data_IF_462206787340
#
_entry.id   IF_462206787340
#
_cell.length_a   1.000
_cell.length_b   1.000
_cell.length_c   1.000
_cell.angle_alpha   90.00
_cell.angle_beta   90.00
_cell.angle_gamma   90.00
#
_symmetry.space_group_name_H-M   'P 1'
#
loop_
_entity.id
_entity.type
_entity.pdbx_description
1 polymer ?
#
# COMPACT_ATOMS: atom_id res chain seq x y z
N UNK A 1 -4.60 -5.92 -8.53
CA UNK A 1 -5.27 -6.19 -7.35
C UNK A 1 -5.69 -7.51 -6.77
N UNK A 2 -5.11 -7.95 -5.84
CA UNK A 2 -5.27 -9.56 -5.37
C UNK A 2 -5.97 -9.44 -4.78
N UNK A 3 -7.39 -10.27 -5.39
CA UNK A 3 -9.12 -10.53 -4.26
C UNK A 3 -8.81 -12.10 -4.03
N UNK A 4 -9.33 -11.97 -3.02
CA UNK A 4 -10.42 -14.19 -2.37
C UNK A 4 -11.48 -13.40 -2.23
N UNK A 5 -12.39 -14.25 -2.53
CA UNK A 5 -13.93 -13.82 -2.80
C UNK A 5 -14.05 -15.31 -2.31
N UNK A 6 -15.20 -15.80 -1.23
CA UNK A 6 -15.58 -16.72 -0.47
C UNK A 6 -17.23 -16.72 0.12
N UNK A 7 -17.90 -17.95 0.46
CA UNK A 7 -19.13 -17.97 1.27
C UNK A 7 -18.70 -18.52 2.23
N UNK A 8 -18.87 -18.57 3.88
CA UNK A 8 -18.60 -19.91 4.60
C UNK A 8 -19.90 -19.27 5.42
N UNK A 9 -20.09 -20.55 6.11
CA UNK A 9 -20.88 -20.26 7.80
C UNK A 9 -20.73 -19.64 8.90
N UNK A 10 -21.57 -19.26 10.04
CA UNK A 10 -20.66 -18.87 11.32
C UNK A 10 -19.33 -19.45 11.92
N UNK A 11 -18.87 -20.73 11.27
CA UNK A 11 -18.36 -21.41 11.77
C UNK A 11 -16.68 -21.38 10.83
N UNK A 12 -17.08 -20.70 9.58
CA UNK A 12 -15.93 -20.92 8.75
C UNK A 12 -16.14 -21.92 7.75
N UNK A 13 -16.81 -22.93 7.94
CA UNK A 13 -17.26 -23.95 7.01
C UNK A 13 -17.26 -23.55 5.25
N UNK A 14 -16.58 -24.42 4.35
CA UNK A 14 -16.64 -23.54 3.26
C UNK A 14 -17.36 -24.79 2.28
N UNK A 15 -17.28 -26.00 2.80
CA UNK A 15 -17.71 -27.20 1.38
C UNK A 15 -17.48 -28.40 2.34
N UNK A 16 -18.52 -29.25 1.64
CA UNK A 16 -18.54 -31.02 1.83
C UNK A 16 -18.43 -31.49 0.92
N UNK A 17 -17.44 -32.39 0.99
CA UNK A 17 -17.13 -33.21 -0.25
C UNK A 17 -16.81 -33.13 -1.72
N UNK A 18 -16.76 -31.79 -1.71
CA UNK A 18 -16.49 -31.14 -2.98
C UNK A 18 -17.46 -30.50 -3.13
N UNK A 19 -18.48 -30.19 -2.56
CA UNK A 19 -19.63 -29.17 -2.87
C UNK A 19 -19.74 -28.40 -2.16
N UNK A 20 -20.42 -27.13 -2.16
CA UNK A 20 -21.40 -26.46 -0.98
C UNK A 20 -22.48 -26.76 -0.38
N UNK A 21 -22.21 -26.97 0.83
CA UNK A 21 -23.04 -27.33 2.37
C UNK A 21 -24.07 -26.42 2.29
N UNK A 22 -24.84 -25.39 1.60
CA UNK A 22 -25.78 -24.71 1.20
C UNK A 22 -26.02 -24.12 0.22
N UNK A 23 -27.37 -24.43 -0.35
CA UNK A 23 -28.27 -23.81 -1.62
C UNK A 23 -28.42 -22.03 -1.46
N UNK A 24 -27.49 -21.24 -1.67
CA UNK A 24 -28.14 -19.97 -2.08
C UNK A 24 -27.81 -19.17 -3.15
N UNK A 25 -28.86 -19.27 -4.03
CA UNK A 25 -28.78 -18.67 -5.21
C UNK A 25 -28.11 -16.92 -5.56
N UNK A 26 -28.60 -16.36 -4.46
CA UNK A 26 -28.37 -14.96 -4.43
C UNK A 26 -26.75 -14.54 -4.51
N UNK A 27 -26.42 -15.47 -3.29
CA UNK A 27 -24.98 -15.26 -3.16
C UNK A 27 -24.41 -16.08 -4.35
N UNK A 28 -24.38 -16.86 -5.11
CA UNK A 28 -24.34 -17.48 -6.35
C UNK A 28 -23.75 -16.21 -7.29
N UNK A 29 -25.47 -15.81 -7.30
CA UNK A 29 -25.74 -14.76 -8.41
C UNK A 29 -24.52 -13.58 -8.35
N UNK A 30 -24.24 -12.93 -6.78
CA UNK A 30 -23.03 -11.63 -6.34
C UNK A 30 -21.81 -12.35 -6.83
N UNK A 31 -21.64 -13.91 -6.37
CA UNK A 31 -20.33 -14.28 -6.98
C UNK A 31 -20.06 -14.12 -8.23
N UNK A 32 -21.27 -14.33 -9.52
CA UNK A 32 -21.01 -14.00 -10.52
C UNK A 32 -20.83 -13.14 -11.23
N UNK A 33 -21.52 -11.99 -10.73
CA UNK A 33 -21.56 -10.66 -10.94
C UNK A 33 -19.73 -9.69 -10.88
N UNK A 34 -19.69 -10.41 -9.30
CA UNK A 34 -18.46 -9.87 -8.99
C UNK A 34 -17.06 -10.31 -10.00
N UNK A 35 -16.98 -11.67 -10.80
CA UNK A 35 -16.33 -12.61 -11.21
C UNK A 35 -16.19 -12.15 -12.68
N UNK A 36 -16.89 -11.94 -13.48
CA UNK A 36 -17.72 -11.76 -14.72
C UNK A 36 -16.39 -10.53 -15.13
N UNK A 37 -15.97 -11.67 -16.57
CA UNK A 37 -14.84 -10.61 -16.66
C UNK A 37 -13.51 -10.32 -16.66
N UNK A 38 -13.28 -10.90 -15.23
CA UNK A 38 -12.29 -11.05 -14.47
C UNK A 38 -11.54 -12.52 -15.20
N UNK A 39 -9.96 -12.14 -14.50
CA UNK A 39 -9.24 -13.72 -14.38
C UNK A 39 -9.52 -14.09 -12.96
N UNK A 40 -10.15 -15.37 -12.96
CA UNK A 40 -10.13 -16.38 -11.56
C UNK A 40 -8.96 -16.91 -11.83
N UNK A 41 -8.65 -17.68 -10.51
CA UNK A 41 -7.72 -18.78 -10.27
C UNK A 41 -8.00 -19.29 -9.32
N UNK A 42 -7.92 -20.58 -9.56
CA UNK A 42 -8.82 -21.72 -7.95
C UNK A 42 -7.84 -22.78 -8.10
N UNK A 43 -7.89 -23.55 -7.29
CA UNK A 43 -7.05 -25.00 -7.27
C UNK A 43 -7.87 -25.94 -8.04
N UNK A 44 -6.72 -27.56 -7.94
CA UNK A 44 -7.07 -28.49 -8.71
C UNK A 44 -9.20 -28.89 -8.81
N UNK A 45 -9.03 -29.04 -6.48
CA UNK A 45 -10.07 -29.95 -6.36
C UNK A 45 -11.09 -28.89 -6.47
N UNK A 46 -11.30 -27.74 -6.64
CA UNK A 46 -11.81 -26.88 -7.07
C UNK A 46 -12.63 -26.65 -8.30
N UNK A 47 -11.39 -27.24 -9.35
CA UNK A 47 -11.71 -27.33 -10.83
C UNK A 47 -12.55 -28.50 -11.39
N UNK A 48 -11.94 -29.51 -10.13
CA UNK A 48 -12.87 -31.20 -10.40
C UNK A 48 -14.35 -30.26 -10.27
N UNK A 49 -14.23 -30.31 -8.33
CA UNK A 49 -16.06 -30.09 -8.60
C UNK A 49 -16.37 -29.24 -9.25
N UNK A 50 -16.98 -28.42 -10.11
CA UNK A 50 -17.04 -27.86 -11.24
C UNK A 50 -17.28 -28.60 -13.08
N UNK A 51 -16.89 -29.77 -12.39
CA UNK A 51 -16.84 -30.87 -13.80
C UNK A 51 -15.79 -30.91 -14.54
N UNK A 52 -14.57 -30.18 -14.00
CA UNK A 52 -13.57 -29.82 -14.90
C UNK A 52 -13.77 -29.14 -16.14
N UNK A 53 -15.19 -28.28 -16.13
CA UNK A 53 -15.80 -26.87 -16.76
C UNK A 53 -15.15 -25.73 -16.09
N UNK A 54 -14.71 -24.78 -17.31
CA UNK A 54 -14.34 -23.48 -17.18
C UNK A 54 -15.74 -22.25 -16.35
N UNK A 55 -15.14 -21.65 -15.63
CA UNK A 55 -16.75 -20.76 -15.20
C UNK A 55 -16.59 -19.62 -16.98
N UNK A 56 -18.04 -19.51 -17.45
CA UNK A 56 -18.32 -19.00 -18.60
C UNK A 56 -18.08 -17.77 -18.80
N UNK A 57 -17.66 -16.48 -19.47
CA UNK A 57 -17.14 -15.38 -19.79
C UNK A 57 -16.15 -14.88 -18.39
N UNK A 58 -15.07 -15.89 -18.12
CA UNK A 58 -14.17 -15.20 -16.66
C UNK A 58 -13.05 -16.15 -17.65
N UNK A 59 -11.61 -15.64 -17.61
CA UNK A 59 -10.42 -16.21 -17.24
C UNK A 59 -10.12 -16.77 -16.35
N UNK A 60 -10.23 -18.41 -17.00
CA UNK A 60 -9.50 -19.23 -15.98
C UNK A 60 -8.33 -19.51 -16.05
N UNK A 61 -7.79 -19.90 -14.63
CA UNK A 61 -6.96 -20.47 -14.23
C UNK A 61 -6.64 -21.51 -13.14
N UNK A 62 -5.78 -22.56 -13.21
CA UNK A 62 -6.01 -23.12 -12.87
C UNK A 62 -4.49 -23.59 -11.75
N UNK A 63 -4.31 -23.73 -10.30
CA UNK A 63 -3.74 -23.41 -9.55
C UNK A 63 -3.14 -25.32 -9.49
N UNK A 64 -1.74 -25.85 -10.08
CA UNK A 64 -1.76 -26.83 -10.52
C UNK A 64 -0.55 -27.27 -10.90
N UNK A 65 0.28 -28.88 -10.63
CA UNK A 65 1.32 -29.27 -11.86
C UNK A 65 0.96 -30.07 -12.27
N UNK A 66 -0.27 -30.51 -12.56
CA UNK A 66 -1.19 -31.16 -13.63
C UNK A 66 -1.48 -30.57 -14.95
N UNK A 67 -1.27 -30.81 -16.09
CA UNK A 67 -1.50 -30.41 -17.61
C UNK A 67 -3.25 -30.39 -17.69
N UNK A 68 -3.81 -29.42 -18.06
CA UNK A 68 -5.32 -29.67 -17.78
C UNK A 68 -5.69 -28.88 -19.50
N UNK A 69 -6.88 -28.82 -20.03
CA UNK A 69 -7.50 -28.19 -21.23
C UNK A 69 -7.35 -26.68 -20.83
N UNK A 70 -6.97 -26.26 -19.90
CA UNK A 70 -7.15 -24.78 -19.50
C UNK A 70 -5.69 -23.96 -18.51
N UNK A 71 -5.95 -22.76 -18.76
CA UNK A 71 -4.41 -22.08 -18.14
C UNK A 71 -4.01 -22.57 -16.91
N UNK A 72 -2.84 -23.38 -16.56
CA UNK A 72 -2.86 -23.52 -15.50
C UNK A 72 -1.18 -22.84 -14.58
N UNK A 73 -1.44 -22.81 -13.51
CA UNK A 73 0.06 -22.02 -13.17
C UNK A 73 0.92 -23.17 -11.66
N UNK A 74 1.86 -22.79 -11.77
CA UNK A 74 2.35 -23.97 -10.66
C UNK A 74 2.42 -23.40 -9.16
N UNK A 75 2.62 -21.80 -8.91
CA UNK A 75 2.31 -21.27 -7.72
C UNK A 75 1.88 -20.03 -7.94
N UNK A 76 1.89 -19.52 -7.20
CA UNK A 76 1.48 -17.95 -6.43
C UNK A 76 2.02 -16.98 -7.46
N UNK A 77 3.95 -17.25 -7.18
CA UNK A 77 4.80 -16.63 -7.70
C UNK A 77 4.63 -16.35 -9.48
N UNK A 78 4.27 -17.67 -10.01
CA UNK A 78 4.14 -17.59 -11.24
C UNK A 78 2.68 -16.91 -11.61
N UNK A 79 1.51 -16.97 -10.80
CA UNK A 79 0.41 -16.03 -10.98
C UNK A 79 0.66 -14.53 -11.36
N UNK A 80 1.39 -14.08 -10.20
CA UNK A 80 1.86 -13.02 -9.84
C UNK A 80 2.88 -12.17 -11.17
N UNK A 81 3.46 -13.41 -11.89
CA UNK A 81 4.17 -12.54 -12.95
C UNK A 81 3.21 -13.13 -14.07
N UNK A 82 2.07 -13.14 -14.37
CA UNK A 82 1.41 -13.57 -15.39
C UNK A 82 0.31 -12.13 -15.31
N UNK A 83 -0.15 -11.57 -14.37
CA UNK A 83 -1.39 -10.99 -13.76
C UNK A 83 -1.23 -10.07 -12.45
N UNK A 84 -1.75 -9.14 -12.66
CA UNK A 84 -1.38 -7.98 -11.44
C UNK A 84 -3.27 -8.18 -10.76
N UNK A 85 -4.00 -8.25 -11.48
CA UNK A 85 -5.12 -8.29 -11.03
C UNK A 85 -5.83 -9.61 -11.33
N UNK A 86 -6.15 -10.32 -10.20
CA UNK A 86 -7.35 -11.29 -10.21
C UNK A 86 -7.26 -11.78 -8.53
N UNK A 87 -9.09 -12.91 -9.25
CA UNK A 87 -9.52 -13.07 -7.68
C UNK A 87 -9.50 -14.77 -7.42
N UNK A 88 -9.03 -14.76 -6.62
CA UNK A 88 -8.86 -16.11 -5.91
C UNK A 88 -10.24 -16.94 -5.52
N UNK A 89 -10.79 -18.13 -5.99
CA UNK A 89 -12.10 -18.11 -5.73
C UNK A 89 -11.98 -19.39 -5.43
N UNK A 90 -11.06 -20.04 -4.57
CA UNK A 90 -10.69 -21.04 -3.68
C UNK A 90 -9.98 -22.23 -4.28
N UNK A 91 -10.01 -23.80 -3.54
CA UNK A 91 -10.61 -24.30 -2.22
C UNK A 91 -9.19 -24.01 -0.93
N UNK A 92 -9.71 -24.15 0.12
CA UNK A 92 -9.18 -23.90 1.47
C UNK A 92 -7.37 -23.97 0.71
N UNK A 93 -6.51 -24.75 0.41
CA UNK A 93 -5.48 -24.78 0.36
C UNK A 93 -5.16 -24.14 -0.83
N UNK A 94 -5.49 -23.22 -1.61
CA UNK A 94 -5.35 -22.09 -2.91
C UNK A 94 -5.39 -21.26 -1.95
N UNK A 95 -6.46 -20.57 -1.26
CA UNK A 95 -6.82 -19.48 0.03
C UNK A 95 -5.61 -19.23 0.31
N UNK A 96 -4.66 -20.69 0.82
CA UNK A 96 -3.66 -20.42 1.98
C UNK A 96 -2.75 -20.05 1.00
N UNK A 97 -2.47 -20.54 -0.04
CA UNK A 97 -1.01 -20.17 -0.67
C UNK A 97 -1.29 -19.02 -1.23
N UNK A 98 -2.08 -18.09 -0.70
CA UNK A 98 -2.20 -17.14 -1.84
C UNK A 98 -2.44 -15.93 -0.18
N UNK A 99 -2.29 -16.49 0.66
CA UNK A 99 -2.42 -15.37 1.68
C UNK A 99 -1.96 -14.22 1.97
N UNK A 100 -0.64 -14.04 2.54
CA UNK A 100 0.20 -13.04 2.04
C UNK A 100 0.26 -11.87 0.79
N UNK A 101 -0.63 -12.46 0.14
CA UNK A 101 -0.23 -11.75 -0.75
C UNK A 101 -1.85 -10.98 -1.12
N UNK A 102 -2.72 -11.26 -0.57
CA UNK A 102 -4.97 -10.70 -0.63
C UNK A 102 -3.53 -9.27 -0.61
N UNK A 103 -4.53 -8.68 -1.01
CA UNK A 103 -5.03 -7.02 -0.94
C UNK A 103 -6.41 -7.00 -0.43
N UNK A 104 -7.43 -7.91 -0.47
CA UNK A 104 -8.89 -7.72 -0.34
C UNK A 104 -9.41 -9.04 -0.08
N UNK A 105 -10.26 -8.95 0.93
CA UNK A 105 -11.17 -10.27 0.92
C UNK A 105 -12.37 -10.16 0.74
N UNK A 106 -13.97 -10.65 0.38
CA UNK A 106 -14.92 -10.69 0.46
C UNK A 106 -15.45 -11.94 0.68
N UNK A 107 -15.98 -11.90 1.57
CA UNK A 107 -16.54 -12.79 2.77
C UNK A 107 -17.99 -13.06 3.02
N UNK A 108 -18.73 -13.52 2.29
CA UNK A 108 -20.01 -13.65 2.31
C UNK A 108 -20.51 -14.73 3.70
N UNK A 109 -21.23 -14.12 5.06
CA UNK A 109 -21.22 -15.32 5.92
C UNK A 109 -22.74 -15.64 5.95
N UNK A 110 -23.60 -16.92 5.57
CA UNK A 110 -24.52 -17.01 5.38
C UNK A 110 -24.73 -17.97 6.54
N UNK A 111 -26.20 -17.30 6.70
CA UNK A 111 -26.70 -17.59 8.20
C UNK A 111 -27.20 -19.27 8.45
N UNK A 112 -26.75 -19.97 9.19
CA UNK A 112 -27.60 -21.17 9.34
C UNK A 112 -26.20 -22.15 10.18
N UNK A 113 -26.26 -23.36 10.76
CA UNK A 113 -25.03 -23.96 10.56
C UNK A 113 -25.48 -25.20 10.12
N UNK A 114 -24.47 -25.49 9.09
CA UNK A 114 -24.37 -26.78 8.02
C UNK A 114 -23.66 -27.31 8.26
N UNK A 115 -23.04 -28.73 8.17
CA UNK A 115 -22.35 -30.03 7.74
C UNK A 115 -21.38 -29.75 7.28
N UNK A 116 -19.98 -30.32 7.42
CA UNK A 116 -18.97 -30.11 5.79
C UNK A 116 -17.71 -30.89 6.57
N UNK A 117 -16.66 -30.32 5.62
CA UNK A 117 -15.48 -31.22 6.21
C UNK A 117 -14.57 -30.48 5.67
N UNK A 118 -14.81 -28.91 4.81
CA UNK A 118 -13.60 -28.00 4.63
C UNK A 118 -13.97 -26.68 5.23
N UNK A 119 -12.64 -25.91 5.95
CA UNK A 119 -13.09 -24.67 6.35
C UNK A 119 -12.15 -23.92 6.00
N UNK A 120 -12.28 -22.49 5.90
CA UNK A 120 -11.56 -21.46 5.17
C UNK A 120 -10.34 -21.49 6.13
N UNK A 121 -9.06 -21.22 6.15
CA UNK A 121 -8.24 -20.45 7.15
C UNK A 121 -8.29 -19.41 7.46
N UNK A 122 -7.61 -19.28 8.40
CA UNK A 122 -7.61 -17.21 8.74
C UNK A 122 -6.94 -16.66 7.65
N UNK A 123 -7.47 -15.85 6.78
CA UNK A 123 -7.18 -15.33 5.84
C UNK A 123 -7.21 -13.65 6.04
N UNK A 124 -8.12 -13.08 7.37
CA UNK A 124 -8.25 -12.00 7.40
C UNK A 124 -7.93 -11.04 8.70
N UNK A 125 -7.41 -11.88 9.49
CA UNK A 125 -6.43 -11.86 10.46
C UNK A 125 -5.18 -10.50 9.49
N UNK A 126 -5.37 -9.33 10.97
CA UNK A 126 -4.47 -8.39 10.34
C UNK A 126 -4.77 -7.66 9.24
N UNK A 127 -5.92 -7.52 8.77
CA UNK A 127 -7.28 -6.85 7.70
C UNK A 127 -7.90 -6.24 8.30
N UNK A 128 -8.35 -5.21 7.72
CA UNK A 128 -9.40 -3.94 8.22
C UNK A 128 -10.77 -4.34 7.36
N UNK A 129 -11.67 -4.23 8.50
CA UNK A 129 -12.97 -4.39 7.69
C UNK A 129 -13.49 -2.88 7.15
N UNK A 130 -13.83 -3.05 6.24
CA UNK A 130 -13.74 -1.97 5.16
C UNK A 130 -15.19 -1.54 4.83
N UNK A 131 -16.39 -2.84 4.83
CA UNK A 131 -17.78 -2.43 4.77
C UNK A 131 -18.12 -3.82 5.46
N UNK A 132 -19.79 -3.53 6.12
CA UNK A 132 -20.39 -4.87 5.95
C UNK A 132 -21.83 -4.81 5.85
N UNK A 133 -22.41 -5.60 4.99
CA UNK A 133 -23.82 -5.44 4.55
C UNK A 133 -24.21 -6.55 4.78
N UNK A 134 -26.01 -6.35 5.40
CA UNK A 134 -26.62 -7.61 6.01
C UNK A 134 -27.79 -7.89 4.41
N UNK A 135 -28.12 -8.73 4.56
CA UNK A 135 -29.01 -8.93 3.02
C UNK A 135 -29.87 -10.43 3.86
N UNK A 136 -31.51 -9.89 4.27
CA UNK A 136 -32.69 -10.32 4.59
C UNK A 136 -32.67 -12.20 3.93
N UNK A 137 -33.08 -12.76 4.69
CA UNK A 137 -33.77 -13.89 3.80
C UNK A 137 -34.59 -13.39 2.92
N UNK A 138 -34.61 -14.70 1.46
CA UNK A 138 -35.78 -14.88 0.22
C UNK A 138 -36.12 -15.92 0.53
N UNK A 139 -37.20 -16.03 -0.03
CA UNK A 139 -38.01 -17.71 -0.31
C UNK A 139 -36.95 -18.57 -0.87
N UNK A 140 -36.11 -18.26 -1.61
CA UNK A 140 -34.43 -19.40 -2.25
C UNK A 140 -33.50 -19.25 -1.51
N UNK A 141 -32.92 -17.93 -0.67
CA UNK A 141 -32.02 -18.09 -0.04
C UNK A 141 -32.27 -17.65 1.28
N UNK A 142 -31.34 -18.33 2.13
CA UNK A 142 -30.78 -18.20 3.83
C UNK A 142 -30.32 -16.12 3.47
N UNK A 143 -30.87 -15.50 5.00
CA UNK A 143 -29.92 -14.70 5.01
C UNK A 143 -28.41 -14.68 5.22
N UNK A 144 -28.03 -13.77 4.58
CA UNK A 144 -26.25 -13.71 4.67
C UNK A 144 -25.68 -12.02 5.31
N UNK A 145 -24.49 -12.06 4.77
CA UNK A 145 -24.06 -10.95 5.63
C UNK A 145 -22.54 -10.52 4.60
N UNK A 146 -22.51 -9.43 3.65
CA UNK A 146 -21.33 -9.85 2.90
C UNK A 146 -20.13 -9.10 3.45
N UNK A 147 -18.96 -9.27 3.86
CA UNK A 147 -18.06 -8.26 4.83
C UNK A 147 -16.85 -8.22 3.12
N UNK A 148 -16.48 -7.08 3.46
CA UNK A 148 -14.89 -6.45 2.52
C UNK A 148 -13.95 -6.19 3.44
N UNK A 149 -12.66 -6.95 3.71
CA UNK A 149 -11.36 -6.32 3.93
C UNK A 149 -10.69 -6.54 3.23
N UNK A 150 -9.98 -5.29 3.86
CA UNK A 150 -8.60 -4.68 3.12
C UNK A 150 -7.44 -4.80 3.85
N UNK A 151 -6.27 -5.08 3.14
CA UNK A 151 -4.77 -5.34 3.73
C UNK A 151 -5.06 -3.88 4.38
N UNK A 152 -3.98 -4.20 5.66
CA UNK A 152 -3.54 -3.32 6.56
C UNK A 152 -2.16 -2.75 6.20
N UNK A 153 -1.80 -1.40 5.82
CA UNK A 153 -0.90 -1.01 5.48
C UNK A 153 -0.20 -0.18 6.25
N UNK A 154 -1.01 0.52 7.47
CA UNK A 154 -0.35 1.27 8.32
C UNK A 154 0.50 0.60 8.92
N UNK A 155 2.22 0.97 9.20
CA UNK A 155 2.64 0.33 10.40
C UNK A 155 2.01 0.50 11.76
N UNK A 156 2.12 -0.40 12.82
CA UNK A 156 1.48 0.05 14.08
C UNK A 156 1.84 0.98 14.94
N UNK A 157 3.64 1.30 14.91
CA UNK A 157 3.80 2.41 15.16
C UNK A 157 3.46 3.84 15.00
N UNK A 158 2.03 3.80 13.93
CA UNK A 158 1.58 4.88 13.73
C UNK A 158 -0.08 4.54 14.05
N UNK A 159 -0.33 3.97 14.74
CA UNK A 159 -1.74 3.19 14.86
C UNK A 159 -2.44 4.67 15.98
N UNK A 160 -1.69 6.00 16.01
CA UNK A 160 -2.75 6.81 16.58
C UNK A 160 -2.86 7.67 16.03
N UNK A 161 -2.53 7.36 14.25
CA UNK A 161 -3.37 8.65 13.29
C UNK A 161 -4.50 8.14 12.43
N UNK A 162 -4.51 8.53 11.69
CA UNK A 162 -6.18 7.56 10.80
C UNK A 162 -5.14 6.75 9.84
N UNK A 163 -5.51 5.86 9.29
CA UNK A 163 -5.76 4.86 9.05
C UNK A 163 -6.02 5.09 7.10
N UNK A 164 -5.30 5.30 6.39
CA UNK A 164 -5.05 5.30 4.65
C UNK A 164 -5.31 3.76 3.81
N UNK A 165 -5.79 2.70 4.35
CA UNK A 165 -5.17 1.53 4.11
C UNK A 165 -6.01 1.67 2.83
N UNK A 166 -7.45 1.72 3.05
CA UNK A 166 -8.84 2.13 2.37
C UNK A 166 -8.39 2.66 0.44
N UNK A 167 -7.71 4.20 1.32
CA UNK A 167 -6.99 4.78 -0.20
C UNK A 167 -6.23 4.60 -0.82
N UNK A 168 -5.27 3.83 -0.37
CA UNK A 168 -3.85 2.90 -0.68
C UNK A 168 -5.00 2.06 -1.67
N UNK A 169 -5.75 1.23 -0.96
CA UNK A 169 -6.69 0.12 -1.82
C UNK A 169 -7.45 0.56 -3.25
N UNK A 170 -7.97 1.82 -2.97
CA UNK A 170 -9.15 2.25 -3.97
C UNK A 170 -8.08 3.16 -5.29
N UNK A 171 -7.09 3.73 -4.55
CA UNK A 171 -6.09 4.04 -6.03
C UNK A 171 -4.70 3.51 -6.40
N UNK A 172 -4.74 1.87 -6.16
CA UNK A 172 -4.11 1.17 -6.37
C UNK A 172 -4.33 0.64 -8.13
N UNK A 173 -3.41 0.37 -8.77
CA UNK A 173 -3.41 0.21 -10.04
C UNK A 173 -2.26 -0.06 -11.14
N UNK A 174 -2.06 -0.67 -11.77
CA UNK A 174 -1.14 -1.43 -13.04
C UNK A 174 0.33 -0.18 -13.38
N UNK A 175 -0.97 1.14 -13.42
CA UNK A 175 0.25 2.30 -13.89
C UNK A 175 -0.06 3.35 -12.63
N UNK A 176 -0.04 2.80 -11.44
CA UNK A 176 -0.11 3.92 -10.26
C UNK A 176 1.29 3.39 -9.66
N UNK A 177 2.01 4.59 -8.57
CA UNK A 177 3.49 4.48 -8.16
C UNK A 177 3.53 5.33 -6.88
N UNK A 178 3.84 5.10 -6.25
CA UNK A 178 4.45 3.58 -6.07
C UNK A 178 3.38 2.30 -5.67
N UNK A 179 3.88 1.66 -6.02
CA UNK A 179 3.24 -0.13 -5.69
C UNK A 179 2.49 -0.16 -4.04
N UNK A 180 1.10 -0.74 -3.81
CA UNK A 180 0.50 -0.31 -2.54
C UNK A 180 1.83 -0.46 -1.30
N UNK A 181 2.32 -1.47 -1.38
CA UNK A 181 3.10 -2.19 -0.02
C UNK A 181 4.85 -1.01 0.06
N UNK A 182 4.48 -0.01 -0.64
CA UNK A 182 5.35 0.91 -1.18
C UNK A 182 5.03 2.29 -0.04
N UNK A 183 3.70 2.51 -0.54
CA UNK A 183 3.31 3.82 0.14
C UNK A 183 3.61 4.55 0.69
N UNK A 184 3.59 3.87 1.98
CA UNK A 184 3.86 4.07 3.60
C UNK A 184 5.13 4.31 4.24
N UNK A 185 6.25 3.86 2.77
CA UNK A 185 7.53 3.43 3.20
C UNK A 185 8.20 4.48 3.90
N UNK A 186 7.41 6.19 3.75
CA UNK A 186 8.35 6.41 5.10
C UNK A 186 7.95 6.61 6.11
N UNK A 187 6.67 5.75 6.77
CA UNK A 187 6.18 5.56 7.86
C UNK A 187 6.64 4.15 7.91
N UNK A 188 7.16 3.51 7.68
CA UNK A 188 7.99 1.97 7.56
C UNK A 188 8.90 2.06 8.11
N UNK A 189 10.11 3.02 7.70
CA UNK A 189 11.10 3.56 8.14
C UNK A 189 11.53 4.02 9.17
N UNK A 190 10.51 5.23 9.29
CA UNK A 190 10.68 5.92 10.52
C UNK A 190 9.50 5.93 11.37
N UNK A 191 9.60 5.17 12.71
CA UNK A 191 8.70 5.01 14.00
C UNK A 191 8.35 6.51 14.55
N UNK A 192 7.57 7.17 14.99
CA UNK A 192 7.23 7.79 15.65
C UNK A 192 8.35 8.41 16.81
N UNK A 193 8.57 7.49 17.75
CA UNK A 193 9.53 7.88 18.34
C UNK A 193 11.12 8.27 18.00
N UNK A 194 11.47 7.77 16.62
CA UNK A 194 12.69 7.92 16.02
C UNK A 194 12.73 8.86 15.00
N UNK A 195 11.92 10.04 14.91
CA UNK A 195 11.88 11.18 13.83
C UNK A 195 12.41 12.16 14.58
N UNK A 196 13.49 12.68 14.08
CA UNK A 196 14.44 13.46 13.99
C UNK A 196 14.49 15.14 13.02
N UNK A 197 13.98 14.34 11.67
CA UNK A 197 13.58 15.16 10.79
C UNK A 197 12.39 14.79 9.89
N UNK A 198 11.85 15.85 9.27
CA UNK A 198 10.44 15.54 8.15
C UNK A 198 11.27 16.64 7.39
N UNK A 199 11.05 15.73 6.02
CA UNK A 199 11.29 16.69 4.67
C UNK A 199 10.46 16.59 4.00
N UNK A 200 9.69 17.48 3.37
CA UNK A 200 8.45 17.66 2.97
C UNK A 200 8.95 17.50 1.19
N UNK A 201 8.54 16.48 0.66
CA UNK A 201 8.07 16.63 -0.89
C UNK A 201 7.29 16.35 -1.39
N UNK A 202 6.26 16.96 -2.65
CA UNK A 202 5.23 17.02 -3.02
C UNK A 202 4.44 15.71 -3.51
N UNK A 203 4.72 15.14 -4.87
CA UNK A 203 4.11 13.92 -5.16
C UNK A 203 5.57 12.60 -5.46
N UNK A 204 5.54 11.32 -5.29
CA UNK A 204 6.09 10.77 -6.09
C UNK A 204 6.51 10.90 -7.37
N UNK A 205 7.68 9.98 -7.92
CA UNK A 205 8.14 10.14 -8.99
C UNK A 205 7.12 9.32 -10.25
N UNK A 206 6.15 9.60 -10.98
CA UNK A 206 5.32 8.88 -12.10
C UNK A 206 6.33 7.92 -13.20
N UNK A 207 7.16 8.00 -13.47
CA UNK A 207 8.20 7.24 -13.79
C UNK A 207 8.31 5.63 -13.63
N UNK A 208 7.67 4.67 -14.36
CA UNK A 208 7.84 3.11 -13.55
C UNK A 208 9.47 3.16 -12.79
N UNK A 209 9.57 1.88 -11.92
CA UNK A 209 10.97 1.68 -11.08
C UNK A 209 11.01 2.87 -10.38
N UNK A 210 10.50 4.25 -10.02
CA UNK A 210 11.44 5.36 -9.71
C UNK A 210 11.04 5.91 -7.95
N UNK A 211 9.83 5.02 -8.13
CA UNK A 211 9.21 6.23 -6.91
C UNK A 211 9.10 4.54 -5.66
N UNK A 212 9.68 5.21 -4.70
CA UNK A 212 9.93 4.27 -3.53
C UNK A 212 8.93 4.30 -2.70
N UNK A 213 7.99 5.54 -2.25
CA UNK A 213 7.29 5.78 -1.17
C UNK A 213 8.36 6.63 0.14
N UNK A 214 9.49 7.17 -0.50
CA UNK A 214 10.12 8.47 0.61
C UNK A 214 9.99 9.55 -0.67
N UNK A 215 10.39 10.48 -0.25
CA UNK A 215 10.31 11.82 -0.65
C UNK A 215 11.49 12.05 -1.52
N UNK A 216 11.87 12.30 -2.74
CA UNK A 216 12.80 12.91 -3.63
C UNK A 216 13.89 11.55 -3.51
N UNK A 217 13.57 10.34 -3.21
CA UNK A 217 14.49 8.92 -2.92
C UNK A 217 13.92 7.95 -4.57
N UNK A 218 15.13 7.55 -4.99
CA UNK A 218 15.27 6.61 -5.95
C UNK A 218 15.98 5.06 -6.07
N UNK A 219 15.33 4.22 -6.18
CA UNK A 219 16.71 2.85 -6.57
C UNK A 219 17.70 3.45 -7.11
N UNK A 220 19.14 2.67 -6.66
CA UNK A 220 20.10 3.39 -7.12
C UNK A 220 20.39 2.41 -8.67
N UNK A 221 20.84 2.73 -9.51
CA UNK A 221 21.15 2.52 -10.78
C UNK A 221 19.67 3.18 -11.71
N UNK A 222 19.18 3.76 -11.63
CA UNK A 222 17.99 4.64 -11.93
C UNK A 222 19.28 6.24 -12.37
N UNK A 223 18.27 6.88 -13.41
CA UNK A 223 18.75 8.40 -14.15
C UNK A 223 18.42 8.84 -13.08
N UNK A 224 19.29 9.77 -12.41
CA UNK A 224 19.12 10.60 -11.52
C UNK A 224 18.20 12.15 -11.41
N UNK A 225 17.19 12.34 -10.83
CA UNK A 225 15.79 13.64 -11.06
C UNK A 225 16.68 14.28 -10.90
N UNK A 226 16.23 15.34 -11.75
CA UNK A 226 17.09 16.93 -11.34
C UNK A 226 17.03 17.55 -10.48
N UNK A 227 15.36 16.96 -9.23
CA UNK A 227 15.95 17.75 -7.90
C UNK A 227 16.43 16.82 -7.05
N UNK A 228 16.73 16.02 -7.46
CA UNK A 228 17.61 14.74 -6.40
C UNK A 228 19.01 14.85 -6.80
N UNK A 229 19.39 15.72 -7.97
CA UNK A 229 20.85 15.78 -8.56
C UNK A 229 21.10 17.14 -7.96
N UNK A 230 20.08 18.00 -7.41
CA UNK A 230 19.99 19.12 -6.61
C UNK A 230 20.81 18.98 -5.52
N UNK A 231 19.60 18.47 -4.69
CA UNK A 231 20.06 17.99 -3.43
C UNK A 231 21.50 17.44 -3.13
N UNK A 232 21.54 16.55 -3.61
CA UNK A 232 23.16 15.84 -3.98
C UNK A 232 24.20 16.63 -4.05
N UNK A 233 24.19 17.55 -5.03
CA UNK A 233 24.73 18.85 -5.49
C UNK A 233 25.31 19.59 -4.09
N UNK A 234 23.86 19.98 -3.27
CA UNK A 234 24.46 20.61 -2.29
C UNK A 234 25.01 20.12 -0.85
N UNK A 235 24.18 18.68 -0.76
CA UNK A 235 25.29 17.75 0.25
C UNK A 235 26.73 17.96 -0.49
N UNK A 236 26.91 17.62 -1.16
CA UNK A 236 28.27 17.46 -1.53
C UNK A 236 28.85 18.89 -1.11
N UNK A 237 28.72 20.12 -1.13
CA UNK A 237 28.96 21.33 -1.24
C UNK A 237 29.13 21.53 0.44
N UNK A 238 28.19 20.89 1.26
CA UNK A 238 27.95 21.44 2.43
C UNK A 238 29.11 20.57 3.59
N UNK A 239 28.63 18.99 3.55
CA UNK A 239 29.41 17.88 3.98
C UNK A 239 30.20 17.18 3.31
N UNK A 240 29.79 16.46 2.18
CA UNK A 240 30.70 15.81 1.22
C UNK A 240 30.16 14.52 0.37
N UNK A 241 30.77 13.90 -0.13
CA UNK A 241 30.27 13.42 -1.18
C UNK A 241 29.29 11.99 -1.17
N UNK A 242 27.98 11.52 -1.78
CA UNK A 242 27.64 10.57 -1.25
C UNK A 242 27.11 10.20 -2.91
N UNK A 243 26.92 8.65 -3.07
CA UNK A 243 27.41 7.74 -4.37
C UNK A 243 25.83 7.16 -4.47
N UNK A 244 25.03 6.76 -3.39
CA UNK A 244 23.92 6.57 -3.19
C UNK A 244 22.65 7.69 -3.60
N UNK A 245 21.66 7.29 -4.88
CA UNK A 245 20.47 8.07 -4.98
C UNK A 245 19.45 7.09 -4.10
N UNK A 246 19.27 6.31 -3.15
CA UNK A 246 18.52 5.56 -2.63
C UNK A 246 18.60 6.19 -0.98
N UNK A 247 17.51 7.27 -0.74
CA UNK A 247 17.75 7.62 0.47
C UNK A 247 17.19 6.82 1.97
N UNK A 248 16.79 5.62 1.74
CA UNK A 248 16.18 4.93 2.95
C UNK A 248 17.07 4.88 4.55
N UNK A 249 18.75 5.04 3.71
CA UNK A 249 19.60 5.31 5.12
C UNK A 249 19.43 6.15 5.68
N UNK A 250 18.89 7.72 5.25
CA UNK A 250 18.61 8.60 6.36
C UNK A 250 17.10 8.42 6.71
N UNK A 251 15.94 7.65 6.06
CA UNK A 251 14.59 7.21 6.47
C UNK A 251 14.96 6.09 8.12
N UNK A 252 16.17 5.35 7.79
CA UNK A 252 16.12 4.56 8.96
C UNK A 252 16.95 5.24 10.01
N UNK A 253 17.49 6.53 9.86
CA UNK A 253 17.82 7.40 11.00
C UNK A 253 17.31 8.17 11.87
N UNK A 254 15.58 8.21 10.84
CA UNK A 254 15.22 9.39 11.68
C UNK A 254 14.37 10.47 10.80
N UNK A 255 14.85 10.39 9.23
CA UNK A 255 14.50 11.50 8.69
C UNK A 255 13.51 11.34 7.77
N UNK A 256 12.16 11.25 8.18
CA UNK A 256 11.20 11.08 7.54
C UNK A 256 10.71 11.98 6.07
N UNK A 257 11.23 11.07 5.24
CA UNK A 257 10.89 11.33 3.99
C UNK A 257 9.34 11.31 3.14
N UNK A 258 8.39 12.24 3.81
CA UNK A 258 7.20 12.49 3.15
C UNK A 258 6.79 13.07 2.06
N UNK A 259 5.98 12.96 1.30
CA UNK A 259 5.41 13.38 0.05
C UNK A 259 3.83 13.99 0.55
N UNK A 260 3.75 15.09 0.19
CA UNK A 260 2.04 15.71 0.43
C UNK A 260 1.23 15.03 -0.14
N UNK A 261 1.44 14.25 -1.53
CA UNK A 261 0.27 12.96 -2.05
C UNK A 261 0.94 11.72 -2.27
N UNK A 262 0.67 10.50 -1.38
CA UNK A 262 1.56 9.68 -1.54
C UNK A 262 1.75 8.62 -2.96
N UNK A 263 0.65 8.90 -3.77
CA UNK A 263 0.83 8.10 -5.19
C UNK A 263 0.61 9.03 -6.22
N UNK A 264 0.72 8.20 -7.46
CA UNK A 264 0.65 9.13 -8.96
C UNK A 264 0.40 8.32 -9.67
N UNK A 265 0.01 8.59 -11.03
CA UNK A 265 -0.46 7.77 -11.90
C UNK A 265 0.76 7.92 -13.41
N UNK A 266 1.33 6.53 -14.02
CA UNK A 266 2.39 6.73 -14.86
C UNK A 266 2.44 7.82 -16.24
N UNK A 267 3.40 8.34 -15.85
CA UNK A 267 3.35 9.74 -16.91
C UNK A 267 2.70 11.02 -16.51
N UNK A 268 2.11 11.00 -15.49
CA UNK A 268 1.08 12.25 -14.66
C UNK A 268 1.37 13.01 -13.47
N UNK A 269 2.20 13.76 -14.01
CA UNK A 269 2.59 14.21 -12.26
C UNK A 269 1.61 14.73 -11.24
N UNK A 270 1.45 14.98 -10.38
CA UNK A 270 -0.10 15.45 -9.69
C UNK A 270 -1.59 15.03 -9.83
N UNK A 271 -1.56 13.15 -10.83
CA UNK A 271 -2.53 12.97 -11.07
C UNK A 271 -3.84 12.48 -9.89
N UNK A 272 -3.07 12.55 -8.74
CA UNK A 272 -3.71 12.13 -7.38
C UNK A 272 -3.77 13.19 -6.38
N UNK A 273 -3.60 14.61 -6.93
CA UNK A 273 -3.73 15.73 -5.97
C UNK A 273 -5.80 15.73 -6.15
N UNK A 274 -5.78 16.04 -4.68
CA UNK A 274 -7.13 16.25 -3.75
C UNK A 274 -7.84 14.92 -4.19
N UNK A 275 -7.37 13.67 -4.01
CA UNK A 275 -7.86 12.59 -4.13
C UNK A 275 -7.81 11.89 -3.05
N UNK A 276 -7.19 12.99 -1.54
CA UNK A 276 -7.69 11.66 -0.35
C UNK A 276 -6.31 11.96 0.50
N UNK A 277 -5.30 12.30 -0.23
CA UNK A 277 -3.87 12.07 0.63
C UNK A 277 -3.58 13.80 1.58
N UNK A 278 -4.21 14.61 1.37
CA UNK A 278 -3.48 15.59 1.40
C UNK A 278 -3.65 15.93 2.84
N UNK A 279 -5.41 15.12 3.41
CA UNK A 279 -5.96 15.13 4.91
C UNK A 279 -4.84 14.43 5.71
N UNK A 280 -4.69 13.35 5.31
CA UNK A 280 -4.08 12.11 6.21
C UNK A 280 -2.61 12.88 6.28
N UNK A 281 -2.08 12.97 5.36
CA UNK A 281 -0.45 13.94 5.33
C UNK A 281 -0.42 15.25 6.45
N UNK A 282 -1.47 15.70 6.48
CA UNK A 282 -1.60 16.93 7.06
C UNK A 282 -1.93 16.86 8.61
N UNK A 283 -2.39 15.40 8.84
CA UNK A 283 -2.57 14.69 10.33
C UNK A 283 -1.40 14.25 10.86
N UNK A 284 -0.67 13.63 10.22
CA UNK A 284 0.86 12.72 9.96
C UNK A 284 2.00 13.97 10.04
N UNK A 285 1.70 15.30 9.52
CA UNK A 285 2.60 16.51 10.45
C UNK A 285 2.02 17.24 11.97
N UNK A 286 0.64 16.91 12.03
CA UNK A 286 0.14 17.78 13.34
C UNK A 286 0.54 16.65 13.92
N UNK A 287 0.80 15.40 13.91
CA UNK A 287 1.00 14.30 14.76
C UNK A 287 2.73 14.22 15.67
N UNK A 288 3.09 14.62 14.49
CA UNK A 288 5.21 14.72 14.30
C UNK A 288 4.82 15.79 15.01
N UNK A 289 4.32 16.95 15.06
CA UNK A 289 4.42 18.32 15.58
C UNK A 289 4.67 18.48 16.90
N UNK A 290 3.61 17.73 17.82
CA UNK A 290 3.21 17.30 18.72
C UNK A 290 4.21 16.34 19.18
N UNK A 291 4.67 15.08 19.29
CA UNK A 291 5.78 14.59 19.56
C UNK A 291 6.67 15.14 20.65
N UNK A 292 7.19 14.67 21.49
CA UNK A 292 7.94 15.48 22.51
C UNK A 292 9.46 15.30 22.45
N UNK A 293 10.22 14.88 21.21
CA UNK A 293 11.67 14.93 20.78
C UNK A 293 11.75 15.95 20.12
N UNK A 294 12.80 16.40 20.10
CA UNK A 294 13.19 17.53 19.46
C UNK A 294 13.05 17.34 17.37
N UNK A 295 12.53 17.71 16.43
CA UNK A 295 12.55 17.70 15.02
C UNK A 295 12.48 18.94 14.57
N UNK A 296 13.00 18.85 13.17
CA UNK A 296 13.32 19.47 12.63
C UNK A 296 12.83 19.46 11.20
N UNK A 297 11.60 20.63 10.97
CA UNK A 297 10.89 20.15 9.69
C UNK A 297 11.84 21.07 8.50
N UNK A 298 11.61 20.39 7.50
CA UNK A 298 12.47 21.14 6.01
C UNK A 298 11.58 21.27 4.85
N UNK A 299 11.18 22.50 4.51
CA UNK A 299 10.01 22.66 3.80
C UNK A 299 11.07 23.45 2.92
N UNK A 300 11.36 22.98 1.59
CA UNK A 300 11.72 23.31 0.39
C UNK A 300 10.92 23.17 -0.43
N UNK A 301 10.51 24.47 -0.85
CA UNK A 301 9.59 25.23 -1.67
C UNK A 301 8.28 25.49 -1.62
N UNK A 302 7.56 26.11 -2.17
CA UNK A 302 6.31 27.22 -1.99
C UNK A 302 5.10 25.91 -1.14
N UNK A 303 4.75 24.71 -1.91
CA UNK A 303 4.08 23.30 -1.30
C UNK A 303 4.19 22.52 -0.27
N UNK A 304 5.47 22.95 0.03
CA UNK A 304 6.29 22.17 1.75
C UNK A 304 5.86 23.60 2.53
N UNK A 305 6.10 24.48 1.87
CA UNK A 305 5.92 25.62 2.82
C UNK A 305 4.16 26.26 3.48
N UNK A 306 3.49 25.97 2.49
CA UNK A 306 2.08 25.67 2.42
C UNK A 306 1.75 25.37 3.67
N UNK A 307 2.47 24.12 4.16
CA UNK A 307 2.05 23.59 5.58
C UNK A 307 2.79 23.93 6.45
N UNK A 308 3.53 24.81 6.52
CA UNK A 308 3.88 25.31 7.94
C UNK A 308 3.31 25.79 9.34
N UNK A 309 1.85 26.55 8.30
CA UNK A 309 0.59 26.42 9.33
C UNK A 309 0.53 25.44 10.49
N UNK A 310 0.47 24.03 10.12
CA UNK A 310 0.55 22.80 11.11
C UNK A 310 1.43 22.95 11.63
N UNK A 311 2.56 23.26 11.94
CA UNK A 311 3.83 23.29 12.39
C UNK A 311 3.50 24.30 13.58
N UNK A 312 3.72 24.17 14.93
CA UNK A 312 3.15 25.13 15.84
C UNK A 312 4.51 24.78 16.71
N UNK A 313 4.86 24.00 17.15
CA UNK A 313 6.05 23.38 18.48
C UNK A 313 7.51 22.76 17.70
N UNK A 314 8.02 22.48 16.87
CA UNK A 314 8.84 22.41 16.24
C UNK A 314 9.87 23.47 15.51
N UNK A 315 11.11 23.10 14.84
CA UNK A 315 11.62 24.26 14.33
C UNK A 315 11.28 23.85 12.85
N UNK A 316 11.85 25.01 12.03
CA UNK A 316 11.08 25.06 10.41
C UNK A 316 12.50 25.51 9.78
N UNK A 317 13.09 25.00 8.85
CA UNK A 317 14.40 25.37 8.00
C UNK A 317 13.75 25.53 6.60
N UNK A 318 13.52 26.93 6.05
CA UNK A 318 12.85 26.82 4.55
C UNK A 318 13.92 27.48 3.83
N UNK A 319 13.50 26.74 2.42
CA UNK A 319 14.77 27.77 1.49
C UNK A 319 13.68 27.01 0.23
N UNK A 320 14.43 27.22 -1.34
CA UNK A 320 13.75 27.35 -2.58
C UNK A 320 13.75 26.29 -2.75
N UNK A 321 12.85 25.30 -3.96
CA UNK A 321 12.81 24.22 -3.96
C UNK A 321 14.26 23.66 -4.99
N UNK A 322 14.63 22.06 -4.78
CA UNK A 322 15.71 21.96 -5.29
C UNK A 322 15.76 21.87 -6.65
N UNK A 323 14.49 21.47 -7.38
CA UNK A 323 14.26 22.05 -9.21
C UNK A 323 14.78 23.20 -9.72
N UNK A 324 15.32 22.75 -11.10
CA UNK A 324 16.38 23.27 -11.89
C UNK A 324 15.79 25.12 -11.86
N UNK A 325 14.44 24.67 -11.75
CA UNK A 325 13.82 26.12 -11.56
C UNK A 325 14.17 26.91 -10.97
N UNK A 326 13.88 26.59 -9.68
CA UNK A 326 14.05 27.10 -8.52
C UNK A 326 15.80 27.16 -7.54
N UNK A 327 16.30 25.96 -7.70
CA UNK A 327 17.60 25.54 -6.66
C UNK A 327 18.43 27.01 -7.02
N UNK A 328 18.56 27.80 -7.87
CA UNK A 328 19.96 28.77 -8.00
C UNK A 328 18.80 30.05 -7.47
N UNK A 329 17.58 30.19 -6.75
CA UNK A 329 17.24 30.99 -6.31
C UNK A 329 16.93 30.78 -4.42
N UNK A 330 18.29 30.20 -4.18
CA UNK A 330 17.67 30.06 -3.01
C UNK A 330 17.80 28.94 -2.39
N UNK A 331 18.19 28.04 -2.95
CA UNK A 331 18.72 26.59 -2.19
C UNK A 331 19.95 26.15 -2.03
N UNK A 332 20.59 26.27 -3.65
CA UNK A 332 22.30 25.95 -3.38
C UNK A 332 22.90 27.42 -1.97
N UNK A 333 23.68 26.70 -1.41
CA UNK A 333 24.50 27.53 -0.41
C UNK A 333 23.53 27.99 0.67
N UNK A 334 22.83 27.29 1.24
CA UNK A 334 21.69 27.06 2.27
C UNK A 334 22.11 25.87 3.58
N UNK A 335 23.41 25.55 2.89
CA UNK A 335 23.64 24.15 4.04
C UNK A 335 22.81 23.49 4.89
N UNK A 336 21.98 22.77 4.28
CA UNK A 336 21.23 22.15 5.28
C UNK A 336 21.09 20.97 6.05
N UNK A 337 22.23 19.92 5.36
CA UNK A 337 22.65 18.90 5.92
C UNK A 337 23.54 19.41 7.67
N UNK A 338 24.97 20.07 7.51
CA UNK A 338 25.13 20.89 8.58
C UNK A 338 24.41 21.56 9.50
N UNK A 339 23.78 22.00 8.53
CA UNK A 339 22.76 23.16 10.13
C UNK A 339 22.10 22.31 10.55
N UNK A 340 21.29 21.31 10.02
CA UNK A 340 20.11 19.78 11.02
C UNK A 340 21.37 19.53 11.94
N UNK A 341 22.03 19.12 11.60
CA UNK A 341 23.18 18.45 12.63
C UNK A 341 23.50 19.12 13.77
N UNK A 342 23.66 20.45 13.31
CA UNK A 342 23.91 20.74 14.26
C UNK A 342 22.99 21.94 15.84
N UNK A 343 22.17 21.37 15.17
CA UNK A 343 20.54 21.84 15.28
C UNK A 343 20.31 20.70 16.57
N UNK A 344 20.42 19.18 16.13
CA UNK A 344 20.12 18.32 16.42
C UNK A 344 21.05 18.09 17.66
N UNK A 345 22.34 18.30 17.56
CA UNK A 345 23.37 18.30 18.66
C UNK A 345 23.24 19.15 19.54
N UNK A 346 22.67 20.57 19.13
CA UNK A 346 22.24 21.40 20.59
C UNK A 346 20.73 21.39 21.55
N UNK A 347 20.04 20.28 20.52
CA UNK A 347 18.88 19.80 21.30
C UNK A 347 19.31 18.18 22.11
N UNK A 348 20.37 17.95 22.26
CA UNK A 348 20.76 16.55 22.63
C UNK A 348 20.61 15.65 21.78
N UNK A 349 20.47 15.69 20.42
CA UNK A 349 20.38 14.50 19.86
C UNK A 349 20.78 14.28 18.77
N UNK A 350 21.12 12.87 18.54
CA UNK A 350 22.39 12.17 17.21
C UNK A 350 21.95 13.11 16.22
N UNK A 351 23.23 13.24 15.71
CA UNK A 351 23.61 13.91 14.31
C UNK A 351 22.79 12.61 13.49
N UNK A 352 22.01 13.09 11.73
CA UNK A 352 22.48 12.07 10.93
C UNK A 352 23.53 11.73 10.01
N UNK A 353 24.09 11.00 9.62
CA UNK A 353 25.03 10.18 8.74
C UNK A 353 24.43 10.58 7.33
N UNK A 354 24.57 11.50 6.76
CA UNK A 354 24.00 12.29 5.70
C UNK A 354 24.47 11.27 4.12
N UNK A 355 26.12 10.87 4.14
CA UNK A 355 27.04 10.29 3.10
C UNK A 355 26.90 8.81 3.79
#
# INVERSE_FOLDING_TARGET
>A
MITAIWAQDKNGLIGNNGDLPWHNPDDLKMFKELTLGKTIVMGYSTFASLGFKPLPNRHNVVLTSKTLDVETVSSPEEMCQKYDDFIVIGGAKTYLAFKDILERCIVTVIDGNYDGNVYVPDLVSGMLEASRTAYPATEKSAAREVIMYHKNYLPEAWSEITNPSQLITDLAGPDVYPEPDKVLNALNYTKPEDVKVVILGQDPYHTPGMAQGLSFSIPDGQKTPPSLRNILKELESDIGHRDSQDLTSWAKQGVLLLNTVLTVERGKANSHKNKGWEPFVDEVISYVDNLPQPIIFVLWGKHAQDKEALIKHKQVLKAAHPSPFSAHKGFFGTKPFSTINQMLTEAGSTPINWL
#
